data_IF_710141011004
#
_entry.id   IF_710141011004
#
_cell.length_a   1.000
_cell.length_b   1.000
_cell.length_c   1.000
_cell.angle_alpha   90.00
_cell.angle_beta   90.00
_cell.angle_gamma   90.00
#
_symmetry.space_group_name_H-M   'P 1'
#
loop_
_entity.id
_entity.type
_entity.pdbx_description
1 polymer ?
#
# COMPACT_ATOMS: atom_id res chain seq x y z
N UNK A 1 47.16 -19.67 0.11
CA UNK A 1 46.41 -18.19 0.17
C UNK A 1 46.20 -17.15 -0.72
N UNK A 2 45.13 -17.48 -1.13
CA UNK A 2 45.21 -15.73 -2.11
C UNK A 2 43.60 -15.43 -1.73
N UNK A 3 43.21 -14.29 -1.17
CA UNK A 3 41.66 -13.72 -0.94
C UNK A 3 41.62 -12.91 -2.20
N UNK A 4 40.61 -13.20 -2.45
CA UNK A 4 39.44 -12.60 -3.48
C UNK A 4 38.50 -12.01 -2.84
N UNK A 5 39.37 -10.45 -3.21
CA UNK A 5 38.01 -9.42 -3.33
C UNK A 5 37.46 -9.21 -4.24
N UNK A 6 35.59 -9.61 -4.03
CA UNK A 6 34.91 -9.03 -5.54
C UNK A 6 34.66 -7.73 -4.63
N UNK A 7 34.64 -6.74 -5.67
CA UNK A 7 34.34 -5.31 -5.40
C UNK A 7 33.24 -5.25 -6.30
N UNK A 8 32.28 -5.24 -5.44
CA UNK A 8 30.71 -5.29 -6.24
C UNK A 8 30.51 -3.82 -6.40
N UNK A 9 30.37 -3.17 -8.01
CA UNK A 9 30.63 -1.93 -8.74
C UNK A 9 29.01 -1.93 -8.60
N UNK A 10 28.49 -0.84 -7.61
CA UNK A 10 26.66 -0.03 -8.12
C UNK A 10 27.01 0.58 -8.97
N UNK A 11 26.48 0.27 -10.28
CA UNK A 11 26.30 1.37 -11.01
C UNK A 11 24.91 1.93 -11.20
N UNK A 12 24.95 3.33 -10.58
CA UNK A 12 23.70 4.20 -10.36
C UNK A 12 23.63 4.92 -11.86
N UNK A 13 22.56 4.60 -12.43
CA UNK A 13 22.29 4.71 -14.28
C UNK A 13 21.30 6.18 -13.57
N UNK A 14 21.97 7.23 -13.43
CA UNK A 14 21.10 8.08 -12.93
C UNK A 14 20.25 8.54 -14.53
N UNK A 15 18.73 8.01 -14.97
CA UNK A 15 18.38 8.43 -16.01
C UNK A 15 18.21 10.31 -15.65
N UNK A 16 18.03 10.83 -16.47
CA UNK A 16 17.51 12.34 -16.63
C UNK A 16 15.78 12.39 -16.33
N UNK A 17 15.62 12.75 -15.27
CA UNK A 17 14.07 13.02 -15.60
C UNK A 17 13.84 13.76 -16.38
N UNK A 18 13.21 13.41 -17.12
CA UNK A 18 12.48 14.95 -18.48
C UNK A 18 11.05 15.16 -17.81
N UNK A 19 11.22 16.00 -16.89
CA UNK A 19 10.37 16.80 -16.42
C UNK A 19 9.74 17.68 -17.75
N UNK A 20 8.34 16.71 -18.43
CA UNK A 20 7.31 16.78 -19.06
C UNK A 20 6.69 18.19 -18.06
N UNK A 21 7.10 19.20 -18.14
CA UNK A 21 5.80 20.33 -17.93
C UNK A 21 4.63 20.04 -18.82
N UNK A 22 3.80 19.57 -17.90
CA UNK A 22 2.26 19.45 -18.39
C UNK A 22 1.71 20.89 -18.94
N UNK A 23 1.61 21.37 -20.07
CA UNK A 23 0.78 22.17 -20.61
C UNK A 23 -0.98 22.34 -19.83
N UNK A 24 -1.39 23.56 -18.96
CA UNK A 24 -2.42 23.70 -18.35
C UNK A 24 -3.31 23.34 -19.00
N UNK A 25 -4.02 22.30 -19.59
CA UNK A 25 -5.03 22.05 -20.81
C UNK A 25 -6.02 21.95 -19.44
N UNK A 26 -7.07 22.66 -19.42
CA UNK A 26 -8.38 22.67 -18.68
C UNK A 26 -8.85 21.39 -18.77
N UNK A 27 -8.92 20.21 -17.54
CA UNK A 27 -9.18 19.94 -17.70
C UNK A 27 -10.81 19.88 -16.36
N UNK A 28 -11.74 18.81 -17.52
CA UNK A 28 -12.93 18.95 -16.31
C UNK A 28 -13.40 17.22 -16.19
N UNK A 29 -13.99 17.26 -14.61
CA UNK A 29 -14.56 16.29 -13.93
C UNK A 29 -15.54 16.25 -14.36
N UNK A 30 -16.28 15.52 -15.43
CA UNK A 30 -17.98 14.67 -15.34
C UNK A 30 -18.28 13.80 -14.61
N UNK A 31 -18.99 13.50 -13.51
CA UNK A 31 -19.89 12.99 -12.93
C UNK A 31 -20.57 11.61 -14.01
N UNK A 32 -20.06 10.75 -13.27
CA UNK A 32 -20.32 9.36 -14.50
C UNK A 32 -21.92 8.58 -13.34
N UNK A 33 -21.79 8.24 -12.16
CA UNK A 33 -22.86 7.88 -11.54
C UNK A 33 -24.06 8.47 -11.25
N UNK A 34 -24.70 8.22 -10.75
CA UNK A 34 -26.45 8.66 -11.08
C UNK A 34 -26.37 10.19 -9.76
N UNK A 35 -25.53 10.19 -8.74
CA UNK A 35 -25.37 11.08 -7.33
C UNK A 35 -24.10 10.91 -7.21
N UNK A 36 -23.01 11.77 -6.94
CA UNK A 36 -21.97 11.76 -5.79
C UNK A 36 -21.43 12.71 -4.81
N UNK A 37 -21.22 13.08 -3.51
CA UNK A 37 -20.74 14.25 -2.52
C UNK A 37 -19.59 14.76 -2.98
N UNK A 38 -19.78 16.03 -3.34
CA UNK A 38 -18.87 17.03 -2.98
C UNK A 38 -18.46 17.39 -2.23
N UNK A 39 -17.18 17.11 -0.98
CA UNK A 39 -16.87 16.99 -0.03
C UNK A 39 -15.60 18.94 0.49
N UNK A 40 -16.08 19.06 1.29
CA UNK A 40 -14.72 20.28 1.85
C UNK A 40 -13.16 19.85 2.20
N UNK A 41 -12.85 18.38 2.00
CA UNK A 41 -11.52 18.04 2.18
C UNK A 41 -11.34 16.97 1.69
N UNK A 42 -10.27 16.23 1.53
CA UNK A 42 -10.56 14.99 0.46
C UNK A 42 -10.68 13.32 1.43
N UNK A 43 -11.70 13.20 1.59
CA UNK A 43 -11.88 12.14 2.90
C UNK A 43 -13.24 12.22 2.54
N UNK A 44 -13.98 11.22 3.40
CA UNK A 44 -15.36 10.44 3.93
C UNK A 44 -15.85 11.84 5.16
N UNK A 45 -14.75 11.91 5.69
CA UNK A 45 -15.27 12.94 6.98
C UNK A 45 -15.18 13.91 7.33
N UNK A 46 -14.90 14.41 5.76
CA UNK A 46 -15.08 16.11 5.74
C UNK A 46 -16.49 15.94 5.25
N UNK A 47 -17.36 17.20 5.36
CA UNK A 47 -18.55 17.89 5.39
C UNK A 47 -19.05 17.80 4.13
N UNK A 48 -20.01 17.39 3.61
CA UNK A 48 -20.70 17.17 2.27
C UNK A 48 -20.84 18.71 1.65
N UNK A 49 -20.68 19.88 0.35
CA UNK A 49 -20.94 20.72 0.41
C UNK A 49 -22.05 21.45 -0.58
N UNK A 50 -22.13 19.71 -1.33
CA UNK A 50 -22.25 19.75 -2.75
C UNK A 50 -22.76 18.34 -3.01
N UNK A 51 -24.00 18.02 -3.41
CA UNK A 51 -24.71 17.03 -4.46
C UNK A 51 -24.20 16.90 -5.70
N UNK A 52 -23.50 16.21 -6.28
CA UNK A 52 -23.48 16.74 -8.18
C UNK A 52 -24.45 15.11 -8.61
N UNK A 53 -24.61 15.36 -9.75
CA UNK A 53 -25.67 14.88 -10.55
C UNK A 53 -25.07 13.93 -11.43
N UNK A 54 -25.38 12.59 -12.49
CA UNK A 54 -24.78 12.50 -13.74
C UNK A 54 -25.03 13.70 -14.55
N UNK A 55 -23.36 13.69 -15.39
CA UNK A 55 -23.54 14.69 -16.14
C UNK A 55 -23.08 15.93 -15.79
N UNK A 56 -23.12 16.13 -14.54
CA UNK A 56 -22.43 17.60 -14.23
C UNK A 56 -20.97 17.52 -14.39
N UNK A 57 -20.28 18.83 -14.26
CA UNK A 57 -18.98 18.63 -15.17
C UNK A 57 -18.74 20.02 -13.91
N UNK A 58 -17.30 20.31 -13.34
CA UNK A 58 -16.64 20.60 -12.58
C UNK A 58 -14.63 20.46 -12.66
N UNK A 59 -14.52 22.04 -13.25
CA UNK A 59 -13.22 22.23 -13.38
C UNK A 59 -12.19 21.65 -12.54
N UNK A 60 -10.98 20.79 -12.36
CA UNK A 60 -10.35 20.36 -12.07
C UNK A 60 -9.28 20.93 -11.52
N UNK A 61 -8.78 21.66 -10.26
CA UNK A 61 -7.97 22.81 -9.94
C UNK A 61 -6.89 22.09 -9.51
N UNK A 62 -6.34 20.44 -9.32
CA UNK A 62 -4.87 19.86 -9.48
C UNK A 62 -4.93 18.56 -9.94
N UNK A 63 -4.42 18.11 -10.99
CA UNK A 63 -4.53 16.87 -11.50
C UNK A 63 -3.75 15.89 -10.16
N UNK A 64 -3.03 16.51 -9.25
CA UNK A 64 -2.83 15.65 -8.09
C UNK A 64 -3.54 14.99 -7.20
N UNK A 65 -3.71 14.24 -7.10
CA UNK A 65 -4.80 13.00 -6.80
C UNK A 65 -4.46 12.85 -5.08
N UNK A 66 -5.83 13.66 -4.31
CA UNK A 66 -5.16 13.55 -3.09
C UNK A 66 -6.12 11.71 -2.64
N UNK A 67 -4.73 11.01 -2.72
CA UNK A 67 -5.88 9.65 -2.54
C UNK A 67 -6.61 9.67 -4.16
N UNK A 68 -7.69 9.09 -3.55
CA UNK A 68 -8.88 8.83 -4.89
C UNK A 68 -9.57 10.20 -4.81
N UNK A 69 -9.36 11.22 -4.44
CA UNK A 69 -10.32 12.46 -4.36
C UNK A 69 -9.29 13.61 -5.43
N UNK A 70 -10.18 14.41 -6.29
CA UNK A 70 -9.82 15.35 -6.92
C UNK A 70 -10.32 16.51 -6.68
N UNK A 71 -9.62 17.38 -6.72
CA UNK A 71 -10.03 19.06 -6.42
C UNK A 71 -10.40 19.66 -7.58
N UNK A 72 -11.58 20.24 -7.29
CA UNK A 72 -12.57 20.47 -8.58
C UNK A 72 -13.20 22.12 -8.01
N UNK A 73 -12.75 22.85 -9.04
CA UNK A 73 -13.60 24.28 -8.58
C UNK A 73 -15.20 24.01 -9.02
N UNK A 74 -15.66 24.20 -7.91
CA UNK A 74 -17.30 24.43 -8.05
C UNK A 74 -17.77 25.89 -8.94
N UNK A 75 -18.50 25.98 -9.37
CA UNK A 75 -19.43 27.85 -10.24
C UNK A 75 -19.27 28.45 -9.41
N UNK A 76 -19.48 28.39 -7.99
CA UNK A 76 -19.36 29.75 -7.09
C UNK A 76 -18.16 30.33 -6.67
N UNK A 77 -17.29 29.39 -7.25
CA UNK A 77 -15.65 29.63 -7.22
C UNK A 77 -15.02 29.31 -5.81
N UNK A 78 -15.72 28.13 -5.30
CA UNK A 78 -15.10 27.01 -3.47
C UNK A 78 -14.47 26.20 -4.40
N UNK A 79 -13.73 25.94 -3.37
CA UNK A 79 -12.96 24.50 -3.87
C UNK A 79 -13.54 23.01 -2.92
N UNK A 80 -13.49 22.17 -3.73
CA UNK A 80 -14.20 20.92 -3.45
C UNK A 80 -13.62 19.61 -3.85
N UNK A 81 -14.09 18.65 -3.19
CA UNK A 81 -13.37 17.37 -3.29
C UNK A 81 -14.29 16.48 -3.78
N UNK A 82 -14.51 15.64 -5.33
CA UNK A 82 -14.83 14.31 -5.16
C UNK A 82 -13.90 13.36 -5.60
N UNK A 83 -14.44 12.28 -5.36
CA UNK A 83 -14.50 11.11 -5.85
C UNK A 83 -13.88 10.62 -6.88
N UNK A 84 -12.77 10.63 -7.28
CA UNK A 84 -12.25 10.20 -8.49
C UNK A 84 -12.94 9.06 -9.58
N UNK A 85 -13.56 7.81 -8.64
CA UNK A 85 -14.47 6.44 -8.98
C UNK A 85 -15.67 7.09 -9.76
N UNK A 86 -16.13 8.20 -9.08
CA UNK A 86 -17.55 8.88 -10.02
C UNK A 86 -17.43 9.80 -10.63
N UNK A 87 -16.20 10.17 -11.39
CA UNK A 87 -15.64 10.84 -12.55
C UNK A 87 -15.25 10.78 -13.42
N UNK A 88 -15.37 10.91 -14.61
CA UNK A 88 -14.14 10.35 -15.71
C UNK A 88 -13.54 12.30 -16.07
N UNK A 89 -12.48 12.06 -16.36
CA UNK A 89 -11.85 13.81 -16.24
C UNK A 89 -11.78 13.36 -18.53
N UNK A 90 -12.83 14.86 -18.90
CA UNK A 90 -12.37 15.34 -19.64
C UNK A 90 -11.69 16.04 -20.50
N UNK A 91 -11.37 16.27 -21.20
CA UNK A 91 -10.21 17.37 -21.63
C UNK A 91 -10.96 18.65 -22.67
N UNK A 92 -11.07 19.52 -22.21
CA UNK A 92 -11.44 20.56 -23.44
C UNK A 92 -10.40 21.05 -24.04
N UNK A 93 -10.26 20.70 -25.67
CA UNK A 93 -9.21 20.78 -26.49
C UNK A 93 -10.02 20.37 -28.16
N UNK A 94 -9.54 20.95 -29.06
CA UNK A 94 -10.25 20.69 -30.17
C UNK A 94 -10.24 19.31 -31.25
N UNK A 95 -8.82 18.97 -30.36
CA UNK A 95 -8.75 17.30 -30.72
C UNK A 95 -9.31 16.24 -29.92
N UNK A 96 -10.15 16.82 -28.98
CA UNK A 96 -10.81 15.27 -28.08
C UNK A 96 -11.98 14.24 -28.90
N UNK A 97 -11.23 13.34 -29.84
CA UNK A 97 -11.68 12.52 -30.41
C UNK A 97 -11.35 11.30 -29.95
N UNK A 98 -10.67 11.00 -29.50
CA UNK A 98 -10.08 9.68 -28.08
C UNK A 98 -10.60 10.14 -27.16
N UNK A 99 -11.12 9.10 -27.09
CA UNK A 99 -12.33 8.84 -26.00
C UNK A 99 -11.64 8.73 -24.06
N UNK A 100 -12.00 9.51 -23.41
CA UNK A 100 -11.68 9.87 -22.25
C UNK A 100 -10.96 8.28 -21.34
N UNK A 101 -10.01 8.34 -21.49
CA UNK A 101 -9.89 6.89 -20.70
C UNK A 101 -10.08 6.64 -19.21
N UNK A 102 -11.11 5.63 -19.12
CA UNK A 102 -11.47 5.09 -18.72
C UNK A 102 -10.08 4.65 -17.38
N UNK A 103 -10.24 5.67 -15.67
CA UNK A 103 -9.20 5.10 -14.69
C UNK A 103 -8.85 3.64 -15.15
N UNK A 104 -7.78 3.68 -15.48
CA UNK A 104 -6.61 2.50 -15.67
C UNK A 104 -7.62 1.63 -14.66
N UNK A 105 -7.31 0.39 -14.56
CA UNK A 105 -7.32 -1.03 -13.37
C UNK A 105 -6.62 -0.72 -12.11
N UNK A 106 -5.37 0.26 -12.70
CA UNK A 106 -4.25 0.70 -11.57
C UNK A 106 -4.36 2.01 -11.42
N UNK A 107 -4.94 2.25 -10.19
CA UNK A 107 -4.83 3.78 -9.43
C UNK A 107 -2.93 3.91 -8.68
N UNK A 108 -2.65 5.00 -8.74
CA UNK A 108 -1.68 5.69 -8.41
C UNK A 108 -2.17 5.54 -6.32
N UNK A 109 -1.26 4.76 -5.45
CA UNK A 109 -1.39 5.02 -4.21
C UNK A 109 -1.70 5.69 -3.35
N UNK A 110 -2.41 5.73 -2.91
CA UNK A 110 -3.17 7.40 -2.37
C UNK A 110 -2.32 7.22 -0.84
N UNK A 111 -1.24 6.68 -0.85
CA UNK A 111 -0.17 6.76 -0.11
C UNK A 111 0.19 8.72 0.59
N UNK A 112 -0.03 9.62 -0.14
CA UNK A 112 0.31 11.06 -0.04
C UNK A 112 -0.33 11.71 1.38
N UNK A 113 -1.64 11.09 1.37
CA UNK A 113 -2.70 11.62 2.33
C UNK A 113 -3.62 10.38 3.38
N UNK A 114 -2.90 9.40 3.29
CA UNK A 114 -3.41 8.48 4.06
C UNK A 114 -2.39 7.98 5.37
N UNK A 115 -3.55 8.20 6.52
CA UNK A 115 -2.74 8.48 7.62
C UNK A 115 -2.54 6.78 8.63
N UNK A 116 -3.17 5.94 7.98
CA UNK A 116 -3.27 4.85 8.23
C UNK A 116 -3.99 3.68 7.62
N UNK A 117 -3.57 2.30 7.38
CA UNK A 117 -4.16 1.16 6.96
C UNK A 117 -4.43 -0.25 7.57
N UNK A 118 -4.09 -1.41 6.33
CA UNK A 118 -4.47 -2.44 7.41
C UNK A 118 -4.33 -3.48 6.06
N UNK A 119 -3.65 -4.20 6.63
CA UNK A 119 -3.67 -5.06 5.31
C UNK A 119 -3.78 -7.09 5.51
N UNK A 120 -4.51 -7.71 5.20
CA UNK A 120 -4.76 -9.29 5.82
C UNK A 120 -3.70 -10.03 4.26
N UNK A 121 -2.87 -10.77 4.87
CA UNK A 121 -2.02 -11.56 4.09
C UNK A 121 -2.08 -12.59 4.39
N UNK A 122 -1.90 -14.08 3.56
CA UNK A 122 -1.78 -15.20 3.19
C UNK A 122 -0.72 -15.50 2.66
N UNK A 123 -0.21 -16.65 2.57
CA UNK A 123 1.06 -17.23 2.13
C UNK A 123 1.88 -18.42 3.14
N UNK A 124 3.14 -18.94 2.91
CA UNK A 124 3.98 -19.54 3.40
C UNK A 124 4.90 -19.26 4.17
N UNK A 125 4.89 -19.94 5.11
CA UNK A 125 6.08 -19.45 6.29
C UNK A 125 6.44 -20.71 6.94
N UNK A 126 8.09 -20.94 6.04
CA UNK A 126 8.63 -22.29 6.08
C UNK A 126 8.18 -23.43 6.21
N UNK A 127 7.06 -23.56 4.94
CA UNK A 127 6.56 -24.82 4.39
C UNK A 127 5.54 -24.92 4.95
N UNK A 128 5.11 -24.08 5.69
CA UNK A 128 3.14 -24.25 6.00
C UNK A 128 2.51 -22.98 5.71
N UNK A 129 1.92 -23.04 6.27
CA UNK A 129 0.11 -22.40 5.84
C UNK A 129 0.36 -20.98 6.90
N UNK A 130 0.46 -19.92 6.70
CA UNK A 130 0.77 -18.60 7.02
C UNK A 130 -0.43 -17.53 7.02
N UNK A 131 -0.95 -17.09 8.14
CA UNK A 131 -2.12 -15.22 7.63
C UNK A 131 -1.41 -14.74 8.57
N UNK A 132 -1.07 -13.22 8.11
CA UNK A 132 -0.95 -12.01 8.99
C UNK A 132 -1.73 -10.95 8.65
N UNK A 133 -1.97 -10.71 10.14
CA UNK A 133 -2.87 -8.90 9.89
C UNK A 133 -1.42 -8.05 9.88
N UNK A 134 -1.50 -7.18 9.32
CA UNK A 134 -0.94 -5.56 9.03
C UNK A 134 -2.11 -4.71 9.68
N UNK A 135 -1.95 -3.84 10.15
CA UNK A 135 -2.42 -2.82 10.27
C UNK A 135 -1.21 -1.72 10.18
N UNK A 136 -1.28 -0.80 9.86
CA UNK A 136 -0.24 0.32 9.12
C UNK A 136 -1.20 1.98 9.75
N UNK A 137 0.71 2.43 9.83
CA UNK A 137 0.55 4.04 10.15
C UNK A 137 1.41 4.79 9.55
N UNK A 138 0.68 5.59 8.86
CA UNK A 138 1.68 6.36 7.60
C UNK A 138 2.51 7.56 8.34
N UNK A 139 3.56 7.71 8.74
CA UNK A 139 4.65 8.58 8.63
C UNK A 139 4.43 9.48 7.43
N UNK A 140 5.03 9.01 6.73
CA UNK A 140 5.20 9.94 5.07
C UNK A 140 4.34 8.68 3.95
N UNK A 141 4.53 9.33 3.26
CA UNK A 141 4.23 8.70 1.63
C UNK A 141 4.89 7.29 1.48
N UNK A 142 6.39 7.68 2.39
CA UNK A 142 7.07 6.71 1.62
C UNK A 142 7.84 5.82 2.63
N UNK A 143 7.10 6.16 4.20
CA UNK A 143 7.68 5.56 5.40
C UNK A 143 5.91 4.88 6.05
N UNK A 144 6.14 3.63 6.43
CA UNK A 144 5.01 3.35 7.16
C UNK A 144 5.24 2.42 8.42
N UNK A 145 4.95 2.57 9.63
CA UNK A 145 4.84 1.30 10.93
C UNK A 145 4.08 0.70 10.95
N UNK A 146 4.34 -0.37 10.72
CA UNK A 146 3.15 -1.98 10.39
C UNK A 146 3.36 -2.33 11.76
N UNK A 147 2.82 -2.52 12.73
CA UNK A 147 2.21 -3.48 13.75
C UNK A 147 2.08 -5.00 12.88
N UNK A 148 1.88 -6.09 13.73
CA UNK A 148 1.66 -7.48 12.05
C UNK A 148 1.75 -8.65 13.59
N UNK A 149 0.93 -9.20 13.24
CA UNK A 149 -0.03 -10.22 14.00
C UNK A 149 0.06 -11.28 13.32
N UNK A 150 0.85 -12.65 13.27
CA UNK A 150 0.91 -13.52 12.36
C UNK A 150 0.46 -14.76 13.00
N UNK A 151 -0.63 -16.03 12.39
CA UNK A 151 -0.77 -17.27 12.17
C UNK A 151 0.01 -18.33 11.61
N UNK A 152 1.36 -18.99 11.74
CA UNK A 152 1.79 -20.32 11.44
C UNK A 152 0.48 -21.51 12.02
N UNK A 153 0.17 -22.57 10.76
CA UNK A 153 -0.41 -23.51 11.18
C UNK A 153 0.30 -24.89 10.70
N UNK A 154 0.74 -25.57 11.58
CA UNK A 154 1.75 -26.65 11.75
C UNK A 154 0.66 -27.60 12.13
N UNK A 155 1.14 -29.19 11.83
CA UNK A 155 0.39 -30.56 11.66
C UNK A 155 0.80 -30.46 13.85
N UNK A 156 1.74 -30.08 14.28
CA UNK A 156 2.03 -30.19 15.38
C UNK A 156 1.88 -29.59 16.44
N UNK A 157 2.18 -27.72 15.92
CA UNK A 157 2.24 -27.44 16.74
C UNK A 157 1.51 -25.78 16.18
N UNK A 158 1.30 -24.54 17.01
CA UNK A 158 0.86 -23.54 16.76
C UNK A 158 1.59 -22.34 17.25
N UNK A 159 2.05 -21.64 16.14
CA UNK A 159 2.82 -20.76 15.70
C UNK A 159 2.00 -19.07 16.08
N UNK A 160 2.60 -18.26 17.11
CA UNK A 160 1.72 -16.87 16.86
C UNK A 160 3.01 -16.07 16.88
N UNK A 161 3.36 -15.18 15.76
CA UNK A 161 4.21 -14.20 15.42
C UNK A 161 3.45 -13.08 15.53
N UNK A 162 4.19 -12.06 16.31
CA UNK A 162 3.81 -10.62 16.72
C UNK A 162 5.00 -9.47 16.71
N UNK A 163 4.77 -8.38 16.39
CA UNK A 163 5.93 -7.36 16.31
C UNK A 163 5.49 -5.98 15.71
N UNK A 164 6.67 -5.20 15.52
CA UNK A 164 6.43 -4.50 14.80
C UNK A 164 7.36 -4.45 13.35
N UNK A 165 6.76 -3.77 11.99
CA UNK A 165 7.98 -3.80 11.12
C UNK A 165 7.82 -1.87 10.43
N UNK A 166 8.78 -1.91 9.64
CA UNK A 166 8.87 -0.82 9.19
C UNK A 166 9.14 -1.06 7.41
N UNK A 167 8.19 -0.33 6.95
CA UNK A 167 8.02 -0.30 5.21
C UNK A 167 8.47 0.97 4.88
N UNK A 168 9.58 0.71 3.58
CA UNK A 168 9.74 2.19 3.20
C UNK A 168 9.66 1.58 1.86
N UNK A 169 8.37 2.62 0.97
CA UNK A 169 8.00 2.25 -0.30
C UNK A 169 8.88 3.73 -1.27
N UNK A 170 9.93 2.23 -1.93
CA UNK A 170 10.76 3.21 -2.81
C UNK A 170 10.23 3.88 -4.23
N UNK A 171 8.63 3.72 -4.66
CA UNK A 171 8.17 4.66 -5.37
C UNK A 171 6.60 4.99 -4.83
N UNK A 172 6.71 5.63 -4.45
CA UNK A 172 5.23 6.04 -3.56
C UNK A 172 3.80 6.69 -4.69
N UNK A 173 4.57 7.03 -5.80
CA UNK A 173 3.62 7.37 -6.73
C UNK A 173 3.40 6.82 -8.19
N UNK A 174 3.73 5.29 -8.01
CA UNK A 174 4.04 4.43 -8.78
C UNK A 174 2.49 3.71 -8.21
N UNK A 175 1.82 3.06 -9.46
CA UNK A 175 0.82 2.30 -9.40
C UNK A 175 1.28 0.96 -8.77
N UNK A 176 2.47 -0.07 -9.28
CA UNK A 176 3.05 -1.13 -9.07
C UNK A 176 4.37 -0.23 -8.32
N UNK A 177 4.57 -0.59 -6.96
CA UNK A 177 5.36 0.29 -6.00
C UNK A 177 5.90 -0.94 -5.59
N UNK A 178 7.49 -1.17 -5.71
CA UNK A 178 8.50 -1.78 -4.82
C UNK A 178 8.90 -1.47 -3.77
N UNK A 179 8.71 -1.82 -2.43
CA UNK A 179 9.23 -1.90 -0.83
C UNK A 179 10.03 -2.78 -0.20
N UNK A 180 10.46 -1.99 0.56
CA UNK A 180 11.72 -2.83 1.83
C UNK A 180 10.96 -2.74 2.98
N UNK A 181 11.23 -3.94 4.05
CA UNK A 181 10.86 -3.88 5.53
C UNK A 181 11.84 -4.25 6.35
N UNK A 182 11.85 -3.75 7.37
CA UNK A 182 12.59 -4.55 8.34
C UNK A 182 11.57 -4.43 9.62
N UNK A 183 11.94 -5.18 10.85
CA UNK A 183 10.73 -5.72 11.62
C UNK A 183 11.98 -6.22 12.86
N UNK A 184 11.55 -6.42 14.08
CA UNK A 184 11.37 -7.27 15.21
C UNK A 184 9.92 -7.54 15.74
N UNK A 185 10.58 -8.48 16.45
CA UNK A 185 9.04 -8.59 17.21
C UNK A 185 9.61 -10.30 18.12
N UNK A 186 8.49 -10.63 18.37
CA UNK A 186 8.32 -12.25 19.22
C UNK A 186 7.79 -13.28 18.30
N UNK A 187 8.16 -14.25 18.87
CA UNK A 187 6.85 -15.69 18.01
C UNK A 187 6.78 -16.49 19.60
N UNK A 188 5.83 -17.21 19.47
CA UNK A 188 5.29 -18.09 20.99
C UNK A 188 4.81 -19.06 19.47
N UNK A 189 5.39 -20.22 20.17
CA UNK A 189 5.47 -21.72 20.16
C UNK A 189 4.22 -22.54 21.07
N UNK A 190 3.36 -23.14 20.87
CA UNK A 190 2.53 -23.85 21.61
C UNK A 190 2.58 -25.02 20.69
N UNK A 191 3.45 -26.76 21.30
CA UNK A 191 2.66 -27.84 20.58
C UNK A 191 1.53 -28.18 20.51
N UNK A 192 1.10 -28.96 20.10
CA UNK A 192 0.08 -29.72 20.16
C UNK A 192 0.20 -31.38 20.56
N UNK A 193 0.55 -31.51 22.21
CA UNK A 193 0.87 -32.41 22.87
C UNK A 193 -0.47 -33.08 23.03
N UNK A 194 -0.82 -34.17 22.99
CA UNK A 194 -2.00 -35.32 23.69
C UNK A 194 -1.67 -35.51 25.11
N UNK A 195 0.00 -35.27 25.27
CA UNK A 195 0.20 -35.75 26.84
C UNK A 195 0.24 -34.66 28.03
N UNK A 196 -0.53 -33.22 27.58
CA UNK A 196 -0.96 -32.83 28.96
C UNK A 196 0.26 -31.64 29.12
N UNK A 197 2.06 -32.02 28.40
CA UNK A 197 2.16 -31.21 29.21
C UNK A 197 3.19 -29.90 27.96
N UNK A 198 2.03 -29.06 28.35
CA UNK A 198 2.18 -28.08 27.09
C UNK A 198 3.33 -26.80 27.54
N UNK A 199 4.72 -27.38 26.98
CA UNK A 199 5.47 -26.24 27.31
C UNK A 199 5.89 -24.98 26.16
N UNK A 200 4.94 -24.12 26.58
CA UNK A 200 5.06 -22.99 25.72
C UNK A 200 6.49 -22.20 25.45
N UNK A 201 6.94 -22.03 24.03
CA UNK A 201 8.42 -21.46 23.83
C UNK A 201 7.94 -20.01 23.22
N UNK A 202 8.66 -18.85 23.68
CA UNK A 202 8.73 -17.75 23.35
C UNK A 202 10.26 -17.31 22.74
N UNK A 203 10.29 -16.82 21.51
CA UNK A 203 11.76 -16.95 21.30
C UNK A 203 11.79 -14.73 20.40
N UNK A 204 12.58 -14.46 20.40
CA UNK A 204 12.59 -12.95 19.79
C UNK A 204 12.51 -13.24 18.11
N UNK A 205 12.58 -12.23 17.18
CA UNK A 205 12.73 -12.23 15.86
C UNK A 205 12.82 -11.32 15.45
N UNK A 206 13.69 -11.13 14.55
CA UNK A 206 14.23 -10.05 13.50
C UNK A 206 13.95 -10.76 12.21
N UNK A 207 13.20 -9.54 11.14
CA UNK A 207 12.95 -10.16 10.22
C UNK A 207 13.26 -9.31 9.12
N UNK A 208 13.61 -9.12 7.78
CA UNK A 208 13.79 -7.82 6.27
C UNK A 208 13.47 -8.74 5.53
N UNK A 209 12.89 -7.78 4.57
CA UNK A 209 12.77 -8.64 3.10
C UNK A 209 12.25 -7.11 2.08
N UNK A 210 10.96 -7.23 1.47
CA UNK A 210 10.87 -6.45 0.48
C UNK A 210 9.47 -7.25 -0.55
N UNK A 211 9.12 -6.25 -1.24
CA UNK A 211 7.51 -6.67 -2.36
C UNK A 211 7.42 -5.47 -3.16
N UNK A 212 6.33 -5.77 -3.87
CA UNK A 212 5.45 -5.26 -4.05
C UNK A 212 4.05 -5.01 -3.89
N UNK A 213 3.36 -3.75 -3.83
CA UNK A 213 2.41 -2.88 -3.86
C UNK A 213 2.04 -2.37 -5.14
N UNK A 214 0.75 -3.33 -5.62
CA UNK A 214 -0.19 -3.07 -6.69
C UNK A 214 -1.64 -2.23 -6.14
N UNK A 215 -1.53 -1.04 -6.71
CA UNK A 215 -2.39 -0.36 -6.11
C UNK A 215 -4.04 -0.39 -7.57
N UNK A 216 -5.08 -0.53 -6.72
CA UNK A 216 -6.34 -0.83 -7.45
C UNK A 216 -6.97 -0.10 -7.14
N UNK A 217 -8.02 0.15 -8.03
CA UNK A 217 -9.35 0.55 -7.51
C UNK A 217 -10.02 0.56 -6.20
N UNK A 218 -10.64 1.39 -5.93
CA UNK A 218 -11.40 1.68 -4.64
C UNK A 218 -10.75 1.27 -3.54
N UNK A 219 -9.27 1.77 -3.92
CA UNK A 219 -8.48 1.87 -2.21
C UNK A 219 -7.97 0.44 -1.74
N UNK A 220 -8.01 -0.25 -2.91
CA UNK A 220 -7.43 -1.51 -2.60
C UNK A 220 -6.31 -1.83 -3.45
N UNK A 221 -5.26 -2.28 -2.06
CA UNK A 221 -3.76 -2.43 -2.37
C UNK A 221 -3.81 -3.75 -2.46
N UNK A 222 -3.27 -4.28 -3.51
CA UNK A 222 -2.11 -5.79 -3.64
C UNK A 222 -1.48 -5.83 -3.24
N UNK A 223 -0.66 -6.81 -2.17
CA UNK A 223 0.57 -6.76 -1.98
C UNK A 223 1.16 -8.23 -1.74
N UNK A 224 2.45 -8.04 -2.68
CA UNK A 224 3.28 -9.14 -2.64
C UNK A 224 4.53 -9.01 -1.70
N UNK A 225 5.13 -9.80 -0.62
CA UNK A 225 6.02 -9.62 0.20
C UNK A 225 7.00 -11.32 0.50
N UNK A 226 8.26 -10.96 0.26
CA UNK A 226 9.03 -12.06 0.67
C UNK A 226 10.17 -11.76 1.62
N UNK A 227 10.31 -12.21 2.29
CA UNK A 227 10.91 -12.06 3.92
C UNK A 227 11.52 -13.17 4.12
N UNK A 228 13.31 -12.83 4.78
CA UNK A 228 13.59 -13.65 5.63
C UNK A 228 13.42 -13.35 7.42
N UNK A 229 13.12 -14.24 8.37
CA UNK A 229 12.84 -13.88 9.60
C UNK A 229 14.16 -15.31 10.27
N UNK A 230 14.90 -13.96 11.37
CA UNK A 230 15.77 -15.02 12.05
C UNK A 230 15.32 -14.94 13.51
N UNK A 231 15.04 -16.25 13.78
CA UNK A 231 14.80 -16.33 15.18
C UNK A 231 15.51 -16.62 16.22
N UNK A 232 15.50 -16.05 16.98
CA UNK A 232 17.01 -15.90 18.25
C UNK A 232 16.48 -16.94 19.47
N UNK A 233 17.41 -18.60 19.71
CA UNK A 233 16.85 -19.32 20.52
C UNK A 233 18.19 -19.24 21.39
N UNK A 234 18.01 -19.40 22.39
CA UNK A 234 18.71 -20.03 23.55
C UNK A 234 20.43 -20.41 23.21
N UNK A 235 19.91 -21.56 22.30
CA UNK A 235 21.79 -21.78 21.97
C UNK A 235 21.91 -21.51 20.22
N UNK A 236 20.93 -20.76 19.16
CA UNK A 236 21.35 -21.09 17.90
C UNK A 236 20.44 -19.67 17.64
N UNK A 237 20.73 -19.42 16.27
CA UNK A 237 19.58 -18.87 15.40
C UNK A 237 18.68 -19.88 13.97
N UNK A 238 17.91 -19.75 14.00
CA UNK A 238 16.85 -20.50 12.61
C UNK A 238 16.72 -19.33 11.83
N UNK A 239 17.06 -20.01 10.27
CA UNK A 239 16.39 -18.72 9.36
C UNK A 239 15.37 -19.25 9.01
N UNK A 240 14.29 -18.64 8.66
CA UNK A 240 12.84 -18.86 8.13
C UNK A 240 12.64 -17.99 6.81
N UNK A 241 12.13 -18.60 6.10
CA UNK A 241 11.78 -18.04 4.70
C UNK A 241 9.79 -17.59 4.56
N UNK A 242 9.38 -16.54 4.39
CA UNK A 242 8.39 -16.12 4.41
C UNK A 242 8.04 -15.55 2.71
N UNK A 243 6.60 -16.21 2.63
CA UNK A 243 6.48 -15.62 1.19
C UNK A 243 4.92 -15.19 1.39
N UNK A 244 4.71 -13.71 1.42
CA UNK A 244 3.32 -13.94 1.39
C UNK A 244 2.28 -12.87 0.56
N UNK A 245 1.07 -12.96 0.50
CA UNK A 245 0.37 -12.30 -0.56
C UNK A 245 -1.35 -11.53 -0.36
N UNK A 246 -1.24 -11.04 0.07
CA UNK A 246 -2.95 -10.10 0.55
C UNK A 246 -3.15 -8.88 -0.27
N UNK A 247 -4.28 -8.57 0.40
CA UNK A 247 -4.76 -7.08 0.28
C UNK A 247 -4.81 -6.46 1.81
N UNK A 248 -4.69 -4.87 0.93
CA UNK A 248 -5.20 -3.46 2.30
C UNK A 248 -5.75 -2.79 1.93
N UNK A 249 -5.88 -1.80 2.71
CA UNK A 249 -6.40 -0.75 1.77
C UNK A 249 -5.60 0.78 3.09
N UNK A 250 -5.49 1.77 2.28
CA UNK A 250 -5.21 2.69 2.97
C UNK A 250 -6.06 4.04 3.53
N UNK A 251 -6.07 5.11 4.29
CA UNK A 251 -7.15 5.92 4.46
C UNK A 251 -6.69 6.78 5.78
#
# INVERSE_FOLDING_TARGET
>A
MRALSAALSLAVLATPALTRAAEDEDAFARVIVAETDLRGGPGVSHRVIYHARRGETFLIQTRETAGFWLQVAMPDGRTAYVLGDTVEAVAVGEDAVDAPSKPGFFAPPALQQAHGGFALMAGIYDREGYVELKPAYVLAPAIALEPFLGLALKTDSRRVTYGLSGTLNLAPDWAIAPFMTIGAGGMRETPKDDQGVRQTRNWFQARAGGGVLISLRWRVLFRLEASNMVLYTEDAYQNVQTYIAGLGTYF
#
